data_IF_148895547814
#
_entry.id   IF_148895547814
#
_cell.length_a   1.000
_cell.length_b   1.000
_cell.length_c   1.000
_cell.angle_alpha   90.00
_cell.angle_beta   90.00
_cell.angle_gamma   90.00
#
_symmetry.space_group_name_H-M   'P 1'
#
loop_
_entity.id
_entity.type
_entity.pdbx_description
1 polymer ?
#
# COMPACT_ATOMS: atom_id res chain seq x y z
N UNK A 1 15.61 -48.33 38.83
CA UNK A 1 16.06 -47.01 39.52
C UNK A 1 15.93 -45.92 39.11
N UNK A 2 15.49 -44.80 39.29
CA UNK A 2 15.22 -43.41 38.64
C UNK A 2 16.41 -42.56 38.43
N UNK A 3 16.10 -42.15 37.23
CA UNK A 3 16.64 -41.23 36.43
C UNK A 3 16.23 -40.50 35.19
N UNK A 4 14.76 -39.90 34.76
CA UNK A 4 14.55 -38.94 33.89
C UNK A 4 14.39 -37.72 34.63
N UNK A 5 15.18 -37.08 34.56
CA UNK A 5 15.23 -35.36 33.71
C UNK A 5 14.25 -34.33 34.55
N UNK A 6 14.81 -34.09 35.05
CA UNK A 6 14.35 -32.39 35.93
C UNK A 6 15.04 -31.77 34.59
N UNK A 7 14.08 -30.81 33.63
CA UNK A 7 14.55 -30.53 32.56
C UNK A 7 13.41 -29.51 32.55
N UNK A 8 12.78 -28.91 33.17
CA UNK A 8 11.24 -27.91 32.79
C UNK A 8 11.99 -26.54 33.49
N UNK A 9 13.04 -26.37 32.43
CA UNK A 9 13.78 -24.44 32.46
C UNK A 9 13.36 -24.36 31.19
N UNK A 10 12.93 -23.09 31.42
CA UNK A 10 12.65 -22.31 30.24
C UNK A 10 11.76 -22.78 29.16
N UNK A 11 10.29 -23.14 29.27
CA UNK A 11 9.54 -23.35 28.28
C UNK A 11 8.53 -22.08 28.46
N UNK A 12 8.41 -21.13 27.36
CA UNK A 12 7.43 -20.14 27.09
C UNK A 12 7.48 -19.13 28.11
N UNK A 13 8.67 -18.04 28.10
CA UNK A 13 8.60 -16.73 27.74
C UNK A 13 9.21 -16.29 26.65
N UNK A 14 9.33 -16.92 25.59
CA UNK A 14 9.30 -16.06 24.06
C UNK A 14 7.86 -14.66 24.13
N UNK A 15 8.35 -13.99 25.23
CA UNK A 15 7.42 -12.70 24.79
C UNK A 15 7.97 -11.90 23.72
N UNK A 16 7.35 -12.51 22.43
CA UNK A 16 7.46 -12.05 21.50
C UNK A 16 7.72 -10.23 21.44
N UNK A 17 9.07 -9.96 21.34
CA UNK A 17 8.97 -8.44 21.28
C UNK A 17 8.88 -7.76 20.22
N UNK A 18 7.16 -7.72 20.15
CA UNK A 18 6.75 -6.92 18.82
C UNK A 18 6.70 -5.84 18.86
N UNK A 19 7.66 -5.24 18.47
CA UNK A 19 8.16 -3.73 18.66
C UNK A 19 6.93 -2.88 17.90
N UNK A 20 5.98 -3.45 17.03
CA UNK A 20 4.62 -2.78 16.60
C UNK A 20 3.55 -3.12 17.00
N UNK A 21 2.49 -1.92 16.70
CA UNK A 21 1.31 -3.02 16.88
C UNK A 21 0.45 -3.04 15.20
N UNK A 22 -0.16 -3.74 14.97
CA UNK A 22 -0.89 -3.96 13.82
C UNK A 22 -2.34 -3.53 13.62
N UNK A 23 -2.91 -2.75 13.65
CA UNK A 23 -4.34 -2.84 13.94
C UNK A 23 -5.14 -3.06 12.11
N UNK A 24 -6.68 -3.48 11.65
CA UNK A 24 -6.52 -3.96 10.51
C UNK A 24 -8.31 -3.48 10.31
N UNK A 25 -8.94 -2.89 9.26
CA UNK A 25 -10.47 -2.82 9.01
C UNK A 25 -10.66 -3.59 7.57
N UNK A 26 -12.13 -3.93 7.64
CA UNK A 26 -12.46 -4.35 6.27
C UNK A 26 -13.93 -3.57 5.84
N UNK A 27 -13.93 -3.74 4.46
CA UNK A 27 -14.94 -2.86 4.14
C UNK A 27 -15.47 -3.68 2.97
N UNK A 28 -17.03 -3.99 2.41
CA UNK A 28 -17.29 -3.96 1.29
C UNK A 28 -18.63 -3.51 1.10
N UNK A 29 -18.79 -3.17 -0.97
CA UNK A 29 -19.71 -2.45 -0.97
C UNK A 29 -20.36 -3.44 -1.68
N UNK A 30 -21.98 -3.66 -1.83
CA UNK A 30 -22.76 -4.10 -2.41
C UNK A 30 -23.79 -3.92 -3.33
N UNK A 31 -24.27 -4.05 -4.22
CA UNK A 31 -25.59 -3.63 -5.04
C UNK A 31 -26.78 -3.04 -4.06
N UNK A 32 -27.91 -2.92 -4.57
CA UNK A 32 -29.32 -2.75 -4.10
C UNK A 32 -29.57 -4.85 -4.54
N UNK A 33 -28.99 -5.32 -5.19
CA UNK A 33 -29.34 -7.30 -5.67
C UNK A 33 -28.10 -7.57 -4.65
N UNK A 34 -27.57 -7.09 -4.17
CA UNK A 34 -26.72 -7.83 -2.78
C UNK A 34 -25.28 -8.32 -3.84
N UNK A 35 -25.33 -7.97 -4.92
CA UNK A 35 -23.94 -8.45 -5.69
C UNK A 35 -22.49 -7.71 -4.86
N UNK A 36 -21.97 -8.27 -4.99
CA UNK A 36 -20.26 -7.82 -4.65
C UNK A 36 -19.95 -6.85 -5.73
N UNK A 37 -19.53 -5.32 -5.28
CA UNK A 37 -19.19 -4.47 -6.20
C UNK A 37 -17.87 -4.27 -5.96
N UNK A 38 -17.45 -3.78 -4.89
CA UNK A 38 -16.19 -3.77 -4.25
C UNK A 38 -15.67 -4.63 -2.69
N UNK A 39 -14.53 -4.17 -2.80
CA UNK A 39 -13.58 -4.77 -1.18
C UNK A 39 -12.55 -4.00 -0.90
N UNK A 40 -12.70 -3.55 0.05
CA UNK A 40 -11.03 -2.77 0.66
C UNK A 40 -11.18 -3.66 1.99
N UNK A 41 -9.31 -3.28 2.24
CA UNK A 41 -8.81 -3.70 3.61
C UNK A 41 -7.92 -2.42 3.96
N UNK A 42 -7.66 -2.16 5.12
CA UNK A 42 -7.16 -1.04 5.84
C UNK A 42 -6.29 -1.17 6.99
N UNK A 43 -5.21 -1.51 6.69
CA UNK A 43 -4.17 -1.67 7.77
C UNK A 43 -2.92 -0.88 8.14
N UNK A 44 -3.35 -0.41 9.53
CA UNK A 44 -2.50 0.17 9.97
C UNK A 44 -1.19 -0.16 10.99
N UNK A 45 -0.36 -0.05 10.73
CA UNK A 45 1.36 -0.26 12.20
C UNK A 45 1.80 0.41 12.38
N UNK A 46 1.80 0.88 13.57
CA UNK A 46 2.22 1.95 14.30
C UNK A 46 3.50 1.20 15.25
N UNK A 47 4.21 1.86 15.83
CA UNK A 47 5.26 1.27 16.82
C UNK A 47 4.94 1.25 18.43
N UNK A 48 5.30 0.14 19.12
CA UNK A 48 4.71 -0.21 20.68
C UNK A 48 5.78 0.98 21.33
N UNK A 49 6.61 0.94 21.29
CA UNK A 49 7.48 2.17 21.72
C UNK A 49 7.29 3.36 21.58
N UNK A 50 6.83 4.33 22.61
CA UNK A 50 6.44 6.02 22.95
C UNK A 50 7.49 6.38 22.16
N UNK A 51 9.04 6.82 22.29
CA UNK A 51 9.47 7.48 21.74
C UNK A 51 9.35 7.30 20.00
N UNK A 52 9.05 6.13 19.40
CA UNK A 52 9.44 5.72 18.36
C UNK A 52 7.86 5.95 17.74
N UNK A 53 6.65 6.35 18.19
CA UNK A 53 5.29 6.23 18.19
C UNK A 53 4.72 7.23 16.94
N UNK A 54 5.79 8.37 16.97
CA UNK A 54 5.37 9.63 15.79
C UNK A 54 6.77 9.57 14.40
N UNK A 55 7.61 8.13 14.83
CA UNK A 55 8.53 7.96 13.87
C UNK A 55 8.57 6.92 12.60
N UNK A 56 7.61 5.98 13.41
CA UNK A 56 6.85 4.83 12.54
C UNK A 56 5.15 4.41 12.51
N UNK A 57 5.38 4.97 11.29
CA UNK A 57 3.65 4.78 10.84
C UNK A 57 3.40 4.29 9.79
N UNK A 58 2.86 2.85 9.60
CA UNK A 58 2.37 2.84 7.82
C UNK A 58 0.98 2.39 7.85
N UNK A 59 0.66 2.68 6.75
CA UNK A 59 -0.78 2.20 6.23
C UNK A 59 -0.75 1.93 5.07
N UNK A 60 -1.33 0.67 4.60
CA UNK A 60 -1.87 -0.15 3.30
C UNK A 60 -3.48 0.08 3.41
N UNK A 61 -3.46 -0.11 2.24
CA UNK A 61 -4.72 0.12 1.60
C UNK A 61 -4.97 -1.27 0.37
N UNK A 62 -5.50 -1.61 0.62
CA UNK A 62 -6.20 -2.50 -0.58
C UNK A 62 -7.56 -2.54 -1.22
N UNK A 63 -7.47 -2.47 -2.36
CA UNK A 63 -9.06 -1.83 -2.52
C UNK A 63 -9.75 -3.24 -3.83
N UNK A 64 -10.39 -3.89 -4.30
CA UNK A 64 -10.68 -4.64 -5.65
C UNK A 64 -12.15 -3.98 -5.66
N UNK A 65 -12.30 -3.73 -7.22
CA UNK A 65 -13.63 -3.44 -7.84
C UNK A 65 -13.62 -4.95 -8.32
N UNK A 66 -15.47 -5.56 -8.24
CA UNK A 66 -15.80 -5.87 -9.63
C UNK A 66 -16.49 -5.68 -10.83
N UNK A 67 -16.58 -6.68 -11.87
CA UNK A 67 -17.57 -6.13 -13.01
C UNK A 67 -18.80 -7.03 -12.36
N UNK A 68 -20.16 -6.96 -13.27
CA UNK A 68 -21.25 -7.34 -12.71
C UNK A 68 -21.52 -9.20 -13.01
N UNK A 69 -20.48 -9.52 -13.64
CA UNK A 69 -20.12 -11.24 -13.60
C UNK A 69 -19.13 -11.87 -11.94
N UNK A 70 -19.16 -10.82 -11.45
CA UNK A 70 -17.84 -11.12 -10.04
C UNK A 70 -16.50 -11.41 -10.69
N UNK A 71 -16.37 -10.69 -11.57
CA UNK A 71 -14.78 -10.86 -11.81
C UNK A 71 -14.40 -9.98 -11.68
N UNK A 72 -12.80 -9.84 -11.57
CA UNK A 72 -12.27 -8.56 -11.17
C UNK A 72 -11.81 -7.43 -11.76
N UNK A 73 -12.59 -6.36 -12.07
CA UNK A 73 -12.32 -4.99 -12.49
C UNK A 73 -10.95 -4.70 -12.47
N UNK A 74 -10.70 -4.30 -11.16
CA UNK A 74 -9.60 -3.66 -10.76
C UNK A 74 -8.87 -4.07 -9.32
N UNK A 75 -7.58 -4.02 -9.02
CA UNK A 75 -7.40 -3.81 -8.23
C UNK A 75 -6.22 -2.82 -7.82
N UNK A 76 -6.20 -2.12 -6.37
CA UNK A 76 -5.61 -0.85 -5.78
C UNK A 76 -4.93 -1.47 -5.10
N UNK A 77 -3.33 -1.21 -4.60
CA UNK A 77 -2.81 -1.29 -3.33
C UNK A 77 -1.59 0.08 -3.46
N UNK A 78 -2.04 0.53 -2.15
CA UNK A 78 -1.29 2.04 -1.79
C UNK A 78 -0.45 1.35 -0.40
N UNK A 79 0.92 1.85 -0.52
CA UNK A 79 1.38 1.99 0.75
C UNK A 79 2.18 3.39 1.44
N UNK A 80 1.80 3.09 2.44
CA UNK A 80 2.07 4.84 2.94
C UNK A 80 3.02 4.07 3.98
N UNK A 81 4.53 5.32 4.34
CA UNK A 81 4.86 4.94 5.31
C UNK A 81 5.83 5.99 5.70
N UNK A 82 5.61 6.40 7.08
CA UNK A 82 6.22 7.89 7.47
C UNK A 82 7.58 7.34 8.70
N UNK A 83 8.49 7.69 8.50
CA UNK A 83 10.11 7.45 8.55
C UNK A 83 10.30 8.24 9.76
N UNK A 84 10.95 8.03 10.57
CA UNK A 84 12.09 9.00 11.84
C UNK A 84 12.32 9.97 10.99
N UNK A 85 12.50 10.72 12.02
CA UNK A 85 12.92 12.48 11.31
C UNK A 85 12.31 13.44 10.17
N UNK A 86 10.95 12.92 10.04
CA UNK A 86 9.75 14.22 9.79
C UNK A 86 10.28 14.24 8.09
N UNK A 87 11.73 13.34 7.14
CA UNK A 87 10.89 13.18 5.66
C UNK A 87 9.85 12.40 5.51
N UNK A 88 8.69 12.57 5.16
CA UNK A 88 7.66 11.81 4.83
C UNK A 88 7.69 10.76 3.54
N UNK A 89 9.08 10.28 3.61
CA UNK A 89 9.46 9.92 2.14
C UNK A 89 10.23 8.31 2.10
N UNK A 90 9.66 7.39 2.59
CA UNK A 90 10.94 6.15 2.00
C UNK A 90 10.00 4.58 1.12
N UNK A 91 8.73 4.69 1.26
CA UNK A 91 7.66 4.09 0.56
C UNK A 91 6.29 4.55 0.13
N UNK A 92 6.07 5.45 -0.95
CA UNK A 92 4.45 5.99 -1.28
C UNK A 92 4.36 5.75 -2.69
N UNK A 93 4.15 3.61 -2.55
CA UNK A 93 3.62 3.03 -3.92
C UNK A 93 2.18 2.62 -3.95
N UNK A 94 1.83 3.40 -4.99
CA UNK A 94 0.33 3.21 -5.19
C UNK A 94 0.19 2.16 -6.77
N UNK A 95 -0.07 1.00 -6.77
CA UNK A 95 -0.27 -0.16 -8.06
C UNK A 95 -1.83 -0.17 -8.06
N UNK A 96 -2.16 0.40 -9.21
CA UNK A 96 -3.42 -0.23 -9.99
C UNK A 96 -3.24 -0.91 -10.91
N UNK A 97 -4.40 -1.84 -11.17
CA UNK A 97 -4.24 -3.12 -12.08
C UNK A 97 -5.43 -2.96 -12.36
N UNK A 98 -6.08 -2.45 -14.15
CA UNK A 98 -7.24 -2.81 -14.48
C UNK A 98 -7.20 -4.16 -15.54
N UNK A 99 -8.22 -4.93 -15.41
CA UNK A 99 -8.35 -5.72 -15.99
C UNK A 99 -9.68 -5.26 -17.53
N UNK A 100 -9.39 -5.63 -18.29
CA UNK A 100 -9.90 -5.12 -19.42
C UNK A 100 -10.68 -6.39 -19.94
N UNK A 101 -11.94 -5.95 -20.46
CA UNK A 101 -12.89 -7.25 -21.11
C UNK A 101 -12.40 -8.37 -22.63
N UNK A 102 -11.20 -7.09 -23.41
CA UNK A 102 -10.81 -7.76 -24.35
C UNK A 102 -9.50 -8.62 -23.84
N UNK A 103 -9.08 -8.34 -22.53
CA UNK A 103 -7.93 -9.26 -22.16
C UNK A 103 -6.90 -8.62 -22.30
N UNK A 104 -6.77 -7.01 -22.16
CA UNK A 104 -6.05 -6.34 -21.89
C UNK A 104 -5.25 -6.15 -20.50
N UNK A 105 -4.70 -6.08 -20.12
CA UNK A 105 -3.93 -5.71 -18.63
C UNK A 105 -3.40 -4.55 -18.48
N UNK A 106 -3.89 -3.19 -17.52
CA UNK A 106 -3.02 -2.28 -17.29
C UNK A 106 -2.04 -2.39 -16.01
N UNK A 107 -1.51 -1.84 -15.47
CA UNK A 107 -0.53 -1.98 -14.33
C UNK A 107 0.13 -0.29 -14.69
N UNK A 108 -0.47 0.07 -13.34
CA UNK A 108 0.05 1.65 -13.12
C UNK A 108 1.03 1.48 -11.61
N UNK A 109 2.45 2.11 -11.88
CA UNK A 109 2.61 2.13 -10.35
C UNK A 109 3.11 3.87 -10.28
N UNK A 110 3.15 4.31 -8.97
CA UNK A 110 3.37 5.79 -8.77
C UNK A 110 3.86 5.52 -7.51
N UNK A 111 5.13 6.55 -7.66
CA UNK A 111 5.89 7.14 -6.91
C UNK A 111 6.20 8.10 -6.17
N UNK A 112 4.92 8.23 -5.16
CA UNK A 112 4.55 9.49 -4.54
C UNK A 112 5.75 10.66 -3.98
N UNK A 113 7.23 10.28 -3.58
CA UNK A 113 8.29 10.30 -2.85
C UNK A 113 8.99 11.36 -3.33
N UNK A 114 9.46 11.06 -4.52
CA UNK A 114 10.86 11.91 -5.36
C UNK A 114 10.08 12.25 -6.38
N UNK A 115 8.83 13.11 -6.65
CA UNK A 115 8.47 13.62 -7.75
C UNK A 115 8.06 12.79 -8.76
N UNK A 116 6.37 12.73 -8.78
CA UNK A 116 5.11 12.71 -10.05
C UNK A 116 5.59 11.78 -10.91
N UNK A 117 6.02 10.82 -10.44
CA UNK A 117 6.45 9.69 -11.61
C UNK A 117 5.74 8.72 -11.44
N UNK A 118 4.70 8.55 -12.99
CA UNK A 118 3.64 7.42 -12.72
C UNK A 118 4.80 6.23 -14.23
N UNK A 119 4.53 4.66 -13.96
CA UNK A 119 4.96 4.09 -15.06
C UNK A 119 3.54 3.07 -15.05
N UNK A 120 3.11 3.16 -16.18
CA UNK A 120 2.23 2.45 -16.64
C UNK A 120 2.54 1.53 -18.22
N UNK A 121 2.20 -0.21 -17.34
CA UNK A 121 2.97 -0.85 -18.84
C UNK A 121 1.44 -2.01 -18.44
N UNK A 122 1.19 -2.16 -20.09
CA UNK A 122 0.33 -2.70 -20.89
C UNK A 122 0.45 -4.24 -21.35
N UNK A 123 -0.28 -5.20 -20.95
CA UNK A 123 0.01 -6.31 -20.85
C UNK A 123 -1.16 -7.34 -21.78
N UNK A 124 -0.49 -8.16 -22.79
CA UNK A 124 -2.15 -8.83 -24.09
C UNK A 124 -2.21 -9.76 -22.51
N UNK A 125 -2.96 -11.26 -23.40
CA UNK A 125 -3.57 -12.07 -22.73
C UNK A 125 -2.72 -13.12 -22.27
N UNK A 126 -1.36 -13.45 -23.04
CA UNK A 126 -0.53 -14.03 -22.68
C UNK A 126 0.54 -13.32 -21.51
N UNK A 127 0.34 -12.50 -20.80
CA UNK A 127 1.30 -11.50 -20.01
C UNK A 127 2.49 -11.02 -20.56
N UNK A 128 2.32 -10.80 -22.03
CA UNK A 128 3.64 -10.22 -22.44
C UNK A 128 3.59 -8.78 -22.75
N UNK A 129 4.40 -7.75 -22.31
CA UNK A 129 4.04 -6.21 -22.52
C UNK A 129 4.27 -6.12 -24.04
N UNK A 130 2.33 -4.79 -23.68
CA UNK A 130 2.64 -4.39 -25.08
C UNK A 130 3.22 -3.24 -25.29
N UNK A 131 2.89 -2.39 -24.04
CA UNK A 131 3.76 -0.95 -24.15
C UNK A 131 4.02 -0.64 -22.77
N UNK A 132 4.78 0.28 -22.63
CA UNK A 132 5.54 0.52 -20.98
C UNK A 132 5.71 2.06 -21.76
N UNK A 133 4.80 3.39 -20.80
CA UNK A 133 4.72 4.77 -20.63
C UNK A 133 5.36 4.91 -19.18
N UNK A 134 6.29 6.05 -19.66
CA UNK A 134 6.53 6.63 -18.21
C UNK A 134 6.56 8.32 -18.39
N UNK A 135 5.19 8.52 -17.10
CA UNK A 135 4.75 10.02 -16.74
C UNK A 135 5.80 10.36 -16.10
N UNK A 136 6.15 11.24 -15.78
CA UNK A 136 6.90 12.64 -15.25
C UNK A 136 6.52 13.72 -15.37
N UNK A 137 5.51 14.28 -14.17
CA UNK A 137 5.15 15.59 -14.60
C UNK A 137 6.35 16.48 -13.59
N UNK A 138 6.65 17.48 -14.57
CA UNK A 138 7.79 18.45 -13.53
C UNK A 138 6.91 19.29 -12.60
N UNK A 139 7.51 19.35 -11.72
CA UNK A 139 7.05 20.28 -10.46
C UNK A 139 7.21 21.41 -11.09
N UNK A 140 5.84 22.08 -11.70
CA UNK A 140 6.33 23.69 -11.73
C UNK A 140 7.24 24.37 -10.37
N UNK A 141 8.11 24.66 -10.14
CA UNK A 141 8.50 24.93 -9.20
C UNK A 141 7.88 26.56 -8.94
N UNK A 142 7.09 26.80 -7.78
CA UNK A 142 7.44 27.95 -7.07
C UNK A 142 7.77 29.05 -7.82
N UNK A 143 7.35 29.42 -8.79
CA UNK A 143 7.99 31.08 -9.80
C UNK A 143 7.15 32.30 -9.05
N UNK A 144 5.88 32.45 -8.42
CA UNK A 144 4.78 33.29 -7.72
C UNK A 144 5.33 33.78 -6.28
N UNK A 145 6.27 32.99 -5.82
CA UNK A 145 7.20 33.84 -4.38
C UNK A 145 7.79 34.79 -4.87
N UNK A 146 8.25 34.85 -5.85
CA UNK A 146 9.42 36.17 -6.04
C UNK A 146 9.02 37.03 -6.47
N UNK A 147 7.77 37.50 -7.20
CA UNK A 147 7.35 38.78 -7.72
C UNK A 147 6.37 39.89 -6.48
N UNK A 148 6.18 39.02 -5.22
CA UNK A 148 5.53 39.66 -4.18
C UNK A 148 6.24 40.30 -3.57
N UNK A 149 7.79 39.78 -3.05
CA UNK A 149 8.75 40.15 -2.39
C UNK A 149 9.73 41.30 -3.23
N UNK A 150 8.89 42.11 -4.27
CA UNK A 150 9.23 43.41 -4.97
C UNK A 150 8.92 44.74 -5.07
N UNK A 151 7.60 44.47 -4.33
CA UNK A 151 6.94 45.58 -4.34
C UNK A 151 6.87 45.58 -2.76
#
# INVERSE_FOLDING_TARGET
>A
MRTIVYLILSLSLLVSCDLYITSGDTGEIRSSSGQLQAKGEWIYTKSKKMDMYDHYQKWENSYTEFYKDGSVKSTYRSVHKRATYGRPCKELISHYISYHPNGIKSFEQKDICDCSKSIITYYNKAGSVIEKKVIKRKTKQVKKQKEEKKK
#
